data_IF_308516063931
#
_entry.id   IF_308516063931
#
_cell.length_a   1.000
_cell.length_b   1.000
_cell.length_c   1.000
_cell.angle_alpha   90.00
_cell.angle_beta   90.00
_cell.angle_gamma   90.00
#
_symmetry.space_group_name_H-M   'P 1'
#
loop_
_entity.id
_entity.type
_entity.pdbx_description
1 polymer ?
#
# COMPACT_ATOMS: atom_id res chain seq x y z
N UNK A 1 22.04 -74.01 -25.44
CA UNK A 1 20.50 -74.13 -25.69
C UNK A 1 20.16 -72.42 -25.80
N UNK A 2 19.73 -71.57 -26.99
CA UNK A 2 19.34 -70.74 -27.42
C UNK A 2 18.93 -69.48 -26.29
N UNK A 3 19.93 -68.24 -26.12
CA UNK A 3 19.39 -66.98 -26.11
C UNK A 3 18.77 -66.61 -26.39
N UNK A 4 17.79 -65.68 -25.84
CA UNK A 4 16.68 -64.97 -26.65
C UNK A 4 16.80 -63.42 -26.28
N UNK A 5 17.31 -62.68 -27.48
CA UNK A 5 17.72 -61.62 -27.19
C UNK A 5 16.51 -60.13 -27.01
N UNK A 6 16.17 -59.66 -26.22
CA UNK A 6 15.06 -58.72 -26.03
C UNK A 6 15.79 -57.27 -26.66
N UNK A 7 15.06 -56.85 -27.54
CA UNK A 7 15.02 -55.56 -28.60
C UNK A 7 14.72 -55.00 -27.51
N UNK A 8 14.87 -54.04 -26.09
CA UNK A 8 14.45 -52.60 -25.86
C UNK A 8 14.40 -51.65 -26.95
N UNK A 9 13.23 -51.35 -27.35
CA UNK A 9 13.44 -50.05 -28.36
C UNK A 9 13.20 -48.59 -27.20
N UNK A 10 14.46 -47.58 -27.28
CA UNK A 10 14.08 -46.67 -26.74
C UNK A 10 12.95 -45.28 -27.49
N UNK A 11 12.44 -45.29 -26.73
CA UNK A 11 11.26 -44.19 -26.74
C UNK A 11 12.38 -42.83 -26.58
N UNK A 12 12.81 -42.31 -27.52
CA UNK A 12 12.95 -40.59 -27.37
C UNK A 12 11.97 -39.67 -27.05
N UNK A 13 11.91 -39.84 -25.73
CA UNK A 13 10.94 -38.52 -25.05
C UNK A 13 11.58 -37.13 -25.78
N UNK A 14 10.82 -36.07 -27.25
CA UNK A 14 11.05 -35.37 -27.00
C UNK A 14 10.63 -34.56 -25.97
N UNK A 15 11.38 -33.31 -25.16
CA UNK A 15 11.20 -32.53 -24.40
C UNK A 15 10.74 -31.38 -25.49
N UNK A 16 9.36 -31.29 -25.40
CA UNK A 16 8.83 -30.29 -25.86
C UNK A 16 9.50 -28.46 -24.84
N UNK A 17 10.72 -28.06 -24.97
CA UNK A 17 10.98 -26.90 -24.32
C UNK A 17 10.09 -25.84 -24.70
N UNK A 18 9.07 -25.49 -23.48
CA UNK A 18 8.10 -24.67 -23.24
C UNK A 18 9.38 -23.59 -23.28
N UNK A 19 9.31 -22.62 -24.05
CA UNK A 19 9.93 -21.51 -24.45
C UNK A 19 9.09 -20.17 -23.07
N UNK A 20 9.65 -20.17 -22.00
CA UNK A 20 9.33 -19.56 -21.18
C UNK A 20 9.63 -17.86 -21.94
N UNK A 21 8.14 -17.13 -21.82
CA UNK A 21 8.16 -16.55 -22.93
C UNK A 21 9.35 -14.82 -22.26
N UNK A 22 10.23 -14.88 -23.35
CA UNK A 22 10.92 -13.61 -23.49
C UNK A 22 10.49 -12.70 -22.67
N UNK A 23 10.22 -12.10 -21.60
CA UNK A 23 9.72 -11.05 -21.09
C UNK A 23 10.53 -10.34 -21.54
N UNK A 24 10.58 -9.39 -22.81
CA UNK A 24 11.12 -8.00 -23.24
C UNK A 24 10.91 -6.66 -22.10
N UNK A 25 12.06 -6.76 -21.52
CA UNK A 25 12.22 -5.34 -20.41
C UNK A 25 11.46 -4.23 -21.24
N UNK A 26 10.37 -3.94 -21.39
CA UNK A 26 10.00 -2.55 -22.34
C UNK A 26 10.21 -1.79 -21.13
N UNK A 27 11.38 -1.25 -21.08
CA UNK A 27 11.59 0.28 -19.77
C UNK A 27 10.59 1.04 -20.76
N UNK A 28 9.50 0.97 -20.81
CA UNK A 28 8.37 2.23 -21.01
C UNK A 28 9.17 3.26 -20.69
N UNK A 29 9.45 4.01 -21.49
CA UNK A 29 9.24 5.68 -21.29
C UNK A 29 8.02 6.00 -20.20
N UNK A 30 7.84 6.42 -18.93
CA UNK A 30 6.72 6.99 -18.66
C UNK A 30 6.00 7.68 -19.39
N UNK A 31 5.26 7.64 -19.68
CA UNK A 31 3.91 8.06 -20.23
C UNK A 31 3.00 8.79 -19.35
N UNK A 32 2.78 9.77 -18.78
CA UNK A 32 2.19 10.01 -18.39
C UNK A 32 0.90 9.46 -17.99
N UNK A 33 0.62 8.57 -17.16
CA UNK A 33 -0.74 7.91 -17.07
C UNK A 33 -1.66 8.89 -17.78
N UNK A 34 -2.84 8.53 -19.01
CA UNK A 34 -3.80 10.07 -19.37
C UNK A 34 -4.71 8.64 -19.32
N UNK A 35 -4.38 7.29 -18.59
CA UNK A 35 -5.71 6.40 -18.62
C UNK A 35 -6.56 6.67 -17.49
N UNK A 36 -8.10 6.56 -17.66
CA UNK A 36 -8.74 6.44 -16.31
C UNK A 36 -8.29 5.93 -15.13
N UNK A 37 -8.52 6.45 -13.76
CA UNK A 37 -7.51 5.24 -12.65
C UNK A 37 -8.87 3.95 -12.47
N UNK A 38 -8.63 2.87 -12.39
CA UNK A 38 -9.55 1.71 -11.59
C UNK A 38 -10.14 1.96 -10.28
N UNK A 39 -11.27 1.74 -10.06
CA UNK A 39 -12.07 2.09 -8.87
C UNK A 39 -12.94 0.77 -8.47
N UNK A 40 -13.23 0.28 -7.27
CA UNK A 40 -11.70 0.13 -6.56
C UNK A 40 -10.23 0.05 -7.14
N UNK A 41 -9.68 0.32 -6.60
CA UNK A 41 -8.27 0.08 -7.40
C UNK A 41 -6.84 0.41 -6.55
N UNK A 42 -6.55 0.46 -5.20
CA UNK A 42 -5.44 0.62 -4.13
C UNK A 42 -5.14 -0.62 -3.42
N UNK A 43 -5.22 -1.21 -2.68
CA UNK A 43 -4.85 -1.68 -1.53
C UNK A 43 -5.81 -3.34 -2.04
N UNK A 44 -7.31 -3.15 -2.88
CA UNK A 44 -8.50 -3.86 -3.34
C UNK A 44 -8.78 -3.88 -4.35
N UNK A 45 -8.81 -4.36 -5.13
CA UNK A 45 -9.80 -4.18 -6.72
C UNK A 45 -11.05 -5.00 -6.32
N UNK A 46 -12.12 -4.91 -7.23
CA UNK A 46 -13.01 -5.86 -6.91
C UNK A 46 -13.45 -7.07 -6.97
N UNK A 47 -12.44 -7.65 -7.70
CA UNK A 47 -12.32 -9.37 -7.96
C UNK A 47 -11.70 -9.90 -6.56
N UNK A 48 -11.06 -8.97 -5.64
CA UNK A 48 -10.13 -9.12 -4.65
C UNK A 48 -11.45 -9.88 -3.23
N UNK A 49 -12.20 -8.64 -3.67
CA UNK A 49 -13.23 -8.49 -2.45
C UNK A 49 -14.76 -9.95 -3.00
N UNK A 50 -14.57 -10.36 -4.21
CA UNK A 50 -15.23 -11.80 -4.88
C UNK A 50 -14.68 -12.67 -4.14
N UNK A 51 -13.27 -12.83 -4.42
CA UNK A 51 -12.63 -14.00 -3.82
C UNK A 51 -12.86 -14.55 -2.66
N UNK A 52 -12.61 -12.96 -2.10
CA UNK A 52 -12.83 -13.00 -0.16
C UNK A 52 -14.17 -13.94 -0.16
N UNK A 53 -15.43 -12.86 -0.35
CA UNK A 53 -16.56 -13.38 -0.08
C UNK A 53 -16.63 -14.92 -0.33
N UNK A 54 -15.66 -15.39 -1.52
CA UNK A 54 -15.79 -16.67 -2.06
C UNK A 54 -15.38 -17.93 -1.18
N UNK A 55 -14.46 -17.43 -0.40
CA UNK A 55 -13.52 -18.08 0.89
C UNK A 55 -14.19 -18.33 2.00
N UNK A 56 -14.66 -17.18 2.12
CA UNK A 56 -15.58 -17.27 3.58
C UNK A 56 -16.75 -17.93 3.40
N UNK A 57 -17.35 -18.06 2.48
CA UNK A 57 -18.92 -18.68 2.19
C UNK A 57 -18.87 -20.18 2.16
N UNK A 58 -17.40 -20.39 1.17
CA UNK A 58 -17.32 -21.85 1.51
C UNK A 58 -16.17 -22.28 3.08
N UNK A 59 -16.25 -21.62 3.75
CA UNK A 59 -15.82 -21.62 5.17
C UNK A 59 -13.98 -22.11 4.80
N UNK A 60 -13.73 -21.82 4.00
CA UNK A 60 -12.12 -22.35 3.45
C UNK A 60 -10.69 -21.77 4.71
N UNK A 61 -10.09 -22.48 5.19
CA UNK A 61 -8.96 -22.70 6.05
C UNK A 61 -7.99 -21.95 5.12
N UNK A 62 -7.03 -21.30 5.22
CA UNK A 62 -6.83 -20.29 6.48
C UNK A 62 -8.08 -18.99 6.40
N UNK A 63 -8.78 -18.95 5.26
CA UNK A 63 -8.96 -17.72 5.32
C UNK A 63 -10.33 -16.90 6.05
N UNK A 64 -11.27 -18.34 6.14
CA UNK A 64 -12.10 -17.95 7.56
C UNK A 64 -12.10 -17.69 9.03
N UNK A 65 -10.71 -18.26 9.31
CA UNK A 65 -9.93 -17.89 10.48
C UNK A 65 -9.71 -16.41 11.02
N UNK A 66 -9.27 -16.06 9.53
CA UNK A 66 -8.71 -14.59 9.54
C UNK A 66 -9.75 -13.34 9.11
N UNK A 67 -11.25 -13.95 8.70
CA UNK A 67 -12.66 -13.29 8.95
C UNK A 67 -13.28 -13.53 10.51
N UNK A 68 -13.06 -14.22 10.84
CA UNK A 68 -13.85 -14.68 12.08
C UNK A 68 -12.72 -13.16 13.09
N UNK A 69 -11.72 -13.84 13.00
CA UNK A 69 -11.15 -12.18 13.54
C UNK A 69 -11.34 -10.82 13.32
N UNK A 70 -11.51 -10.50 11.83
CA UNK A 70 -11.76 -9.20 11.71
C UNK A 70 -13.45 -9.17 12.12
N UNK A 71 -14.49 -10.00 11.83
CA UNK A 71 -15.57 -9.76 11.90
C UNK A 71 -15.61 -9.17 13.61
N UNK A 72 -14.96 -9.78 14.73
CA UNK A 72 -15.20 -9.69 16.15
C UNK A 72 -14.23 -8.11 16.51
N UNK A 73 -14.03 -7.75 15.43
CA UNK A 73 -13.27 -6.17 15.23
C UNK A 73 -14.33 -5.19 14.81
N UNK A 74 -15.25 -5.64 14.27
CA UNK A 74 -15.78 -4.82 13.49
C UNK A 74 -17.68 -4.34 14.32
N UNK A 75 -16.96 -3.46 15.44
CA UNK A 75 -17.93 -2.75 15.98
C UNK A 75 -18.66 -1.40 15.51
N UNK A 76 -19.80 -1.54 14.31
CA UNK A 76 -20.58 -0.79 13.95
C UNK A 76 -20.97 0.54 15.03
N UNK A 77 -21.09 0.08 16.02
CA UNK A 77 -21.68 1.75 17.02
C UNK A 77 -20.48 2.03 17.71
N UNK A 78 -19.05 1.97 16.76
CA UNK A 78 -18.19 2.78 17.27
C UNK A 78 -18.43 4.10 17.35
N UNK A 79 -17.60 5.25 18.12
CA UNK A 79 -17.67 6.59 17.96
C UNK A 79 -16.33 6.98 17.78
N UNK A 80 -15.89 7.61 16.99
CA UNK A 80 -14.85 8.51 16.11
C UNK A 80 -14.05 9.93 17.30
N UNK A 81 -13.21 9.95 17.60
CA UNK A 81 -12.86 10.80 17.91
C UNK A 81 -12.12 12.20 16.97
N UNK A 82 -12.43 12.36 16.57
CA UNK A 82 -11.83 13.42 15.62
C UNK A 82 -11.57 15.00 15.92
N UNK A 83 -10.14 15.41 15.82
CA UNK A 83 -9.91 16.68 16.48
C UNK A 83 -9.02 17.46 15.75
N UNK A 84 -9.34 18.82 15.68
CA UNK A 84 -9.20 19.45 14.27
C UNK A 84 -7.62 19.73 14.52
N UNK A 85 -6.91 19.75 15.24
CA UNK A 85 -5.21 19.43 15.43
C UNK A 85 -4.79 17.96 15.67
N UNK A 86 -4.44 17.30 14.94
CA UNK A 86 -3.60 15.91 15.19
C UNK A 86 -2.48 15.95 15.60
N UNK A 87 -1.50 15.98 16.83
CA UNK A 87 -0.57 16.33 17.28
C UNK A 87 0.37 15.19 17.50
N UNK A 88 1.29 14.70 16.41
CA UNK A 88 2.29 13.94 16.87
C UNK A 88 4.18 14.03 17.35
N UNK A 89 3.95 13.09 18.16
CA UNK A 89 5.77 13.45 18.17
C UNK A 89 5.60 14.28 19.92
N UNK A 90 7.12 14.26 20.58
CA UNK A 90 7.11 15.07 21.70
C UNK A 90 7.31 16.29 21.50
N UNK A 91 6.23 17.29 21.65
CA UNK A 91 6.60 18.67 21.64
C UNK A 91 5.49 19.35 23.04
N UNK A 92 5.59 20.27 23.33
CA UNK A 92 5.10 21.45 24.23
C UNK A 92 4.07 22.01 23.85
N UNK A 93 3.57 22.16 22.92
CA UNK A 93 2.13 22.82 22.32
C UNK A 93 0.88 22.23 22.23
N UNK A 94 0.84 20.76 22.06
CA UNK A 94 0.07 20.28 22.19
C UNK A 94 -0.27 19.11 22.72
N UNK A 95 -1.07 18.01 23.04
CA UNK A 95 -1.38 16.59 23.60
C UNK A 95 -0.92 15.72 22.33
N UNK A 96 -0.07 14.84 22.25
CA UNK A 96 0.02 13.92 21.67
C UNK A 96 -0.74 12.94 21.47
N UNK A 97 -2.25 13.44 20.49
CA UNK A 97 -3.38 12.42 20.00
C UNK A 97 -3.11 11.79 18.75
N UNK A 98 -2.21 11.60 18.12
CA UNK A 98 -2.27 10.83 16.74
C UNK A 98 -3.41 9.22 17.14
N UNK A 99 -2.99 8.79 17.92
CA UNK A 99 -3.35 7.05 18.29
C UNK A 99 -5.09 7.62 18.61
N UNK A 100 -5.41 8.74 17.88
CA UNK A 100 -7.12 8.79 17.92
C UNK A 100 -7.09 8.29 16.27
N UNK A 101 -6.28 9.20 15.72
CA UNK A 101 -6.40 9.00 13.94
C UNK A 101 -6.20 7.29 14.10
N UNK A 102 -5.18 7.37 14.64
CA UNK A 102 -4.62 5.67 14.39
C UNK A 102 -5.89 4.92 14.56
N UNK A 103 -6.36 4.72 15.23
CA UNK A 103 -7.39 3.78 15.95
C UNK A 103 -8.92 3.78 14.96
N UNK A 104 -9.39 5.33 14.81
CA UNK A 104 -10.53 5.53 14.02
C UNK A 104 -10.36 5.19 12.80
N UNK A 105 -8.92 5.55 11.74
CA UNK A 105 -8.53 4.65 10.64
C UNK A 105 -8.70 3.16 10.65
N UNK A 106 -7.99 2.72 11.28
CA UNK A 106 -7.98 1.20 11.21
C UNK A 106 -9.54 0.75 12.13
N UNK A 107 -9.97 1.17 12.92
CA UNK A 107 -11.37 1.15 12.54
C UNK A 107 -12.61 0.69 11.43
N UNK A 108 -12.18 2.24 10.79
CA UNK A 108 -13.08 2.57 8.95
C UNK A 108 -12.95 1.62 8.67
N UNK A 109 -11.28 1.52 8.12
CA UNK A 109 -10.96 0.21 7.47
C UNK A 109 -11.55 -1.32 7.80
N UNK A 110 -11.69 -2.02 8.87
CA UNK A 110 -12.17 -2.71 9.17
C UNK A 110 -13.53 -2.89 9.03
N UNK A 111 -14.54 -2.05 8.68
CA UNK A 111 -15.64 -1.85 8.89
C UNK A 111 -16.06 -1.45 7.19
N UNK A 112 -15.42 -0.86 6.47
CA UNK A 112 -15.74 -0.77 5.38
C UNK A 112 -15.07 -2.35 4.69
N UNK A 113 -13.93 -3.11 4.95
CA UNK A 113 -13.95 -4.31 4.45
C UNK A 113 -14.85 -5.84 4.86
N UNK A 114 -15.62 -5.37 6.32
CA UNK A 114 -16.61 -6.14 6.56
C UNK A 114 -17.54 -6.31 6.17
N UNK A 115 -18.32 -4.68 5.78
CA UNK A 115 -19.47 -4.57 4.71
C UNK A 115 -18.98 -5.16 3.56
N UNK A 116 -17.74 -4.89 2.45
CA UNK A 116 -17.69 -5.17 0.99
C UNK A 116 -17.63 -6.79 1.11
N UNK A 117 -17.63 -7.35 2.24
CA UNK A 117 -17.55 -9.35 2.10
C UNK A 117 -18.99 -9.49 2.58
N UNK A 118 -19.63 -9.35 3.63
CA UNK A 118 -20.99 -9.72 4.18
C UNK A 118 -22.53 -8.53 3.64
N UNK A 119 -22.24 -7.56 3.20
CA UNK A 119 -23.29 -6.33 2.25
C UNK A 119 -24.31 -6.12 3.29
N UNK A 120 -23.45 -5.90 4.28
CA UNK A 120 -24.45 -5.51 5.52
C UNK A 120 -24.45 -3.99 5.83
N UNK A 121 -25.05 -3.06 5.36
CA UNK A 121 -25.17 -1.48 5.38
C UNK A 121 -24.83 -1.10 6.75
N UNK A 122 -24.80 -1.10 7.95
CA UNK A 122 -24.93 -1.17 9.07
C UNK A 122 -23.06 -0.43 9.20
N UNK A 123 -22.48 -1.65 8.68
CA UNK A 123 -20.97 -1.50 8.73
C UNK A 123 -20.06 -0.13 7.75
N UNK A 124 -20.71 -0.26 6.14
CA UNK A 124 -20.36 0.91 5.68
C UNK A 124 -20.84 2.21 6.19
N UNK A 125 -22.18 2.21 6.63
CA UNK A 125 -22.71 3.72 7.65
C UNK A 125 -21.98 4.00 8.32
N UNK A 126 -21.26 2.89 9.65
CA UNK A 126 -20.36 3.69 10.52
C UNK A 126 -19.20 3.50 10.19
N UNK A 127 -18.16 2.70 8.77
CA UNK A 127 -17.34 3.47 8.36
C UNK A 127 -17.14 4.73 7.36
N UNK A 128 -18.38 5.74 6.67
CA UNK A 128 -18.70 6.37 6.45
C UNK A 128 -18.91 7.47 7.24
N UNK A 129 -19.18 7.18 8.60
CA UNK A 129 -19.40 8.01 9.41
C UNK A 129 -17.81 8.71 10.21
N UNK A 130 -16.97 7.36 10.04
CA UNK A 130 -15.58 7.76 10.78
C UNK A 130 -15.15 9.27 9.69
N UNK A 131 -15.13 8.20 8.27
CA UNK A 131 -14.90 9.41 7.77
C UNK A 131 -14.90 10.82 7.69
N UNK A 132 -16.02 11.31 7.88
CA UNK A 132 -17.28 12.33 7.38
C UNK A 132 -16.59 13.01 8.77
N UNK A 133 -16.90 12.37 9.65
CA UNK A 133 -16.07 13.23 11.27
C UNK A 133 -14.83 13.73 11.04
N UNK A 134 -14.24 12.95 10.47
CA UNK A 134 -12.38 13.49 10.48
C UNK A 134 -12.44 14.43 9.12
N UNK A 135 -13.04 14.53 8.27
CA UNK A 135 -13.14 15.52 6.98
C UNK A 135 -13.56 16.55 7.15
N UNK A 136 -14.56 16.47 7.69
CA UNK A 136 -15.46 17.77 8.40
C UNK A 136 -14.57 18.27 9.96
N UNK A 137 -13.63 17.65 10.26
CA UNK A 137 -12.96 18.25 12.21
C UNK A 137 -11.46 18.60 11.51
N UNK A 138 -10.84 18.00 10.77
CA UNK A 138 -9.56 17.76 10.51
C UNK A 138 -8.83 19.01 9.87
N UNK A 139 -8.30 20.15 10.42
CA UNK A 139 -7.94 21.09 9.64
C UNK A 139 -5.79 21.09 9.48
N UNK A 140 -5.10 20.14 10.83
CA UNK A 140 -3.88 20.14 10.05
C UNK A 140 -3.29 19.42 11.21
N UNK A 141 -2.12 19.01 10.93
CA UNK A 141 -1.39 17.81 11.56
C UNK A 141 0.11 18.59 11.99
N UNK A 142 0.42 18.54 13.55
CA UNK A 142 1.03 19.11 13.96
C UNK A 142 2.56 18.43 14.52
N UNK A 143 3.59 19.03 15.16
CA UNK A 143 4.47 18.34 15.49
C UNK A 143 5.72 18.49 15.37
N UNK A 144 7.05 17.90 15.64
CA UNK A 144 8.22 17.95 14.99
C UNK A 144 8.22 17.31 13.37
N UNK A 145 9.33 16.48 13.56
CA UNK A 145 9.58 16.21 11.97
C UNK A 145 8.20 14.68 11.84
N UNK A 146 7.89 14.37 12.68
CA UNK A 146 7.60 12.95 12.92
C UNK A 146 5.91 13.08 12.93
N UNK A 147 5.78 14.22 12.53
CA UNK A 147 4.21 14.91 11.69
C UNK A 147 3.61 14.76 10.09
N UNK A 148 5.45 14.12 9.55
CA UNK A 148 4.72 13.89 8.33
C UNK A 148 5.06 12.49 8.18
N UNK A 149 5.65 11.74 9.21
CA UNK A 149 5.20 10.70 8.84
C UNK A 149 3.79 9.96 9.59
N UNK A 150 2.91 10.89 10.18
CA UNK A 150 1.77 10.94 10.10
C UNK A 150 1.25 10.98 8.95
N UNK A 151 1.49 11.98 8.52
CA UNK A 151 0.64 12.05 7.21
C UNK A 151 0.80 11.32 6.44
N UNK A 152 2.10 10.57 6.40
CA UNK A 152 2.02 9.34 4.91
C UNK A 152 1.70 8.25 5.69
N UNK A 153 1.69 7.97 7.13
CA UNK A 153 1.06 6.38 6.93
C UNK A 153 -0.81 6.28 7.46
N UNK A 154 -1.06 7.63 7.61
CA UNK A 154 -2.54 7.46 7.90
C UNK A 154 -3.01 8.23 6.32
N UNK A 155 -2.25 8.68 5.60
CA UNK A 155 -2.72 9.50 4.62
C UNK A 155 -3.36 7.83 3.41
N UNK A 156 -2.32 7.15 3.07
CA UNK A 156 -2.25 6.02 2.41
C UNK A 156 -3.82 4.92 3.29
N UNK A 157 -4.15 4.72 4.53
CA UNK A 157 -4.70 4.16 5.38
C UNK A 157 -5.89 4.83 4.75
N UNK A 158 -6.38 6.56 5.28
CA UNK A 158 -7.44 7.20 5.05
C UNK A 158 -7.73 6.80 3.30
N UNK A 159 -6.95 6.86 2.54
CA UNK A 159 -7.26 7.08 1.21
C UNK A 159 -7.89 5.31 0.34
N UNK A 160 -7.32 4.30 1.27
CA UNK A 160 -7.93 3.05 0.92
C UNK A 160 -9.32 2.75 1.53
N UNK A 161 -9.24 3.44 2.48
CA UNK A 161 -10.95 3.28 3.21
C UNK A 161 -11.55 4.16 2.28
N UNK A 162 -11.45 5.89 1.86
CA UNK A 162 -12.40 6.38 0.63
C UNK A 162 -12.88 5.54 -0.49
N UNK A 163 -11.61 5.16 -0.56
CA UNK A 163 -11.63 4.73 -1.91
C UNK A 163 -12.57 3.04 -2.34
N UNK A 164 -12.71 2.41 -1.16
CA UNK A 164 -13.90 1.13 -0.57
C UNK A 164 -15.19 2.01 -0.09
N UNK A 165 -15.30 2.88 0.30
CA UNK A 165 -16.85 3.64 0.46
C UNK A 165 -16.75 4.26 -0.77
N UNK A 166 -16.52 4.69 -1.89
CA UNK A 166 -16.26 5.47 -3.43
C UNK A 166 -18.09 4.14 -4.09
N UNK A 167 -17.69 3.23 -3.83
CA UNK A 167 -18.88 1.85 -4.26
C UNK A 167 -19.92 2.42 -3.52
N UNK A 168 -19.89 3.25 -2.60
CA UNK A 168 -21.28 2.94 -1.59
C UNK A 168 -21.93 4.27 -2.22
N UNK A 169 -23.29 4.16 -3.06
CA UNK A 169 -23.86 5.15 -3.48
C UNK A 169 -24.59 6.25 -3.04
N UNK A 170 -24.98 5.89 -1.85
CA UNK A 170 -25.70 6.36 -0.45
C UNK A 170 -24.98 7.47 0.14
N UNK A 171 -23.17 7.28 0.19
CA UNK A 171 -22.00 7.89 0.63
C UNK A 171 -22.66 9.57 0.10
N UNK A 172 -22.11 10.08 0.50
CA UNK A 172 -21.89 11.73 0.10
C UNK A 172 -20.86 12.48 0.45
N UNK A 173 -19.96 12.14 1.36
CA UNK A 173 -18.87 13.02 1.41
C UNK A 173 -17.16 12.41 0.98
N UNK A 174 -17.32 12.04 -0.41
CA UNK A 174 -16.22 12.03 -1.24
C UNK A 174 -15.57 13.21 -1.41
N UNK A 175 -16.50 14.50 -1.81
CA UNK A 175 -15.86 15.33 -2.19
C UNK A 175 -14.75 15.95 -0.85
N UNK A 176 -15.45 15.96 0.13
CA UNK A 176 -15.28 16.39 1.64
C UNK A 176 -13.53 15.45 1.98
N UNK A 177 -13.69 14.18 1.80
CA UNK A 177 -12.72 13.46 2.38
C UNK A 177 -11.22 13.29 1.14
N UNK A 178 -12.26 13.16 0.09
CA UNK A 178 -10.39 14.16 -1.13
C UNK A 178 -10.10 15.38 -0.93
N UNK A 179 -10.66 16.45 -0.43
CA UNK A 179 -10.15 17.52 -0.15
C UNK A 179 -9.37 17.29 0.97
N UNK A 180 -9.88 16.88 2.19
CA UNK A 180 -8.85 16.90 3.45
C UNK A 180 -7.68 16.33 3.09
N UNK A 181 -7.72 15.13 2.06
CA UNK A 181 -6.41 14.22 1.37
C UNK A 181 -5.69 15.11 0.86
N UNK A 182 -6.17 15.79 -0.26
CA UNK A 182 -5.29 16.54 -0.68
C UNK A 182 -4.61 17.95 -0.80
N UNK A 183 -5.30 18.29 0.43
CA UNK A 183 -5.37 19.79 0.78
C UNK A 183 -4.23 19.33 2.52
N UNK A 184 -4.11 18.70 3.11
CA UNK A 184 -4.02 18.44 4.53
C UNK A 184 -2.33 17.48 4.45
N UNK A 185 -2.56 16.13 3.86
CA UNK A 185 -1.74 14.64 3.66
C UNK A 185 -0.51 15.43 2.66
N UNK A 186 -1.64 15.32 1.17
CA UNK A 186 -0.87 15.67 0.20
C UNK A 186 0.47 16.82 0.06
N UNK A 187 -0.26 17.55 0.59
CA UNK A 187 0.49 19.02 0.93
C UNK A 187 1.80 18.64 1.87
N UNK A 188 1.18 17.74 2.83
CA UNK A 188 2.55 17.37 3.87
C UNK A 188 3.63 16.29 2.91
N UNK A 189 2.65 15.48 2.45
CA UNK A 189 3.87 13.65 2.02
C UNK A 189 4.67 15.38 0.72
N UNK A 190 4.25 15.99 0.02
CA UNK A 190 4.61 16.63 -0.94
C UNK A 190 5.83 17.32 -0.36
N UNK A 191 5.38 18.35 0.40
CA UNK A 191 7.07 19.50 1.19
C UNK A 191 7.91 18.22 1.68
N UNK A 192 7.40 17.33 2.51
CA UNK A 192 8.56 15.94 3.06
C UNK A 192 9.17 15.56 1.90
N UNK A 193 8.88 15.16 0.79
CA UNK A 193 9.57 14.32 -0.30
C UNK A 193 10.38 15.36 -1.31
N UNK A 194 10.18 16.55 -1.03
CA UNK A 194 10.92 18.04 -2.17
C UNK A 194 11.49 18.55 -1.87
N UNK A 195 11.45 18.37 0.13
CA UNK A 195 12.69 19.19 1.13
C UNK A 195 13.41 18.75 2.00
N UNK A 196 12.72 17.36 2.75
CA UNK A 196 13.30 16.54 3.39
C UNK A 196 13.55 17.73 4.93
N UNK A 197 12.65 18.65 5.17
CA UNK A 197 12.88 19.53 6.17
C UNK A 197 13.99 20.74 5.96
N UNK A 198 14.93 20.61 4.77
CA UNK A 198 15.79 21.31 4.24
C UNK A 198 17.15 19.93 4.98
N UNK A 199 17.10 18.84 5.61
CA UNK A 199 18.22 17.98 5.65
C UNK A 199 18.59 17.49 4.49
N UNK A 200 20.14 16.80 4.28
CA UNK A 200 20.43 16.29 3.59
C UNK A 200 19.39 14.40 2.79
N UNK A 201 19.48 14.17 1.89
CA UNK A 201 18.38 13.30 1.42
C UNK A 201 18.38 12.34 2.04
N UNK A 202 19.62 11.79 2.68
CA UNK A 202 19.99 10.31 3.46
C UNK A 202 19.73 10.61 4.86
N UNK A 203 19.12 11.88 5.44
CA UNK A 203 19.22 11.79 6.50
C UNK A 203 17.82 11.33 7.07
N UNK A 204 16.70 11.28 6.35
CA UNK A 204 15.71 10.40 6.95
C UNK A 204 16.29 8.51 6.23
N UNK A 205 15.23 8.30 7.58
CA UNK A 205 15.55 6.14 7.28
C UNK A 205 14.24 6.29 6.24
N UNK A 206 14.20 5.10 5.71
CA UNK A 206 13.76 4.81 3.98
C UNK A 206 11.97 4.41 4.63
N UNK A 207 11.24 4.39 5.59
CA UNK A 207 10.32 4.08 5.78
C UNK A 207 9.35 5.81 5.64
N UNK A 208 10.03 6.73 6.21
CA UNK A 208 9.57 7.95 6.21
C UNK A 208 9.52 8.31 4.51
N UNK A 209 10.04 8.31 3.75
CA UNK A 209 9.78 8.36 2.59
C UNK A 209 8.74 7.68 1.77
N UNK A 210 8.61 6.11 2.44
CA UNK A 210 8.03 5.23 1.72
C UNK A 210 6.71 5.44 2.22
N UNK A 211 6.62 6.05 3.48
CA UNK A 211 4.79 6.10 3.76
C UNK A 211 4.67 7.38 3.08
N UNK A 212 5.36 8.79 2.97
CA UNK A 212 4.89 9.68 1.93
C UNK A 212 4.26 9.33 0.71
N UNK A 213 5.26 8.24 -0.08
CA UNK A 213 4.92 7.75 -1.28
C UNK A 213 3.77 7.04 -1.27
N UNK A 214 3.41 6.01 -0.72
CA UNK A 214 2.21 5.08 -0.69
C UNK A 214 0.91 6.20 -0.53
N UNK A 215 1.11 7.23 0.77
CA UNK A 215 0.67 8.23 0.79
C UNK A 215 0.24 9.25 -0.16
N UNK A 216 0.71 9.74 -1.36
CA UNK A 216 0.77 10.49 -2.64
C UNK A 216 0.06 9.69 -3.38
N UNK A 217 0.94 8.10 -4.21
CA UNK A 217 0.35 7.24 -4.78
C UNK A 217 -1.42 7.34 -4.12
N UNK A 218 -2.08 6.89 -3.22
CA UNK A 218 -3.36 6.80 -2.55
C UNK A 218 -4.14 7.72 -3.00
N UNK A 219 -3.51 9.14 -2.57
CA UNK A 219 -3.95 10.08 -2.95
C UNK A 219 -4.38 10.66 -4.68
N UNK A 220 -3.53 10.38 -5.19
CA UNK A 220 -3.84 10.82 -6.66
C UNK A 220 -4.81 9.60 -7.33
N UNK A 221 -4.92 8.53 -7.12
CA UNK A 221 -5.78 7.12 -7.31
C UNK A 221 -7.03 8.45 -6.58
N UNK A 222 -7.48 8.29 -5.20
CA UNK A 222 -8.64 8.47 -5.02
C UNK A 222 -9.24 10.20 -5.90
N UNK A 223 -8.38 11.00 -5.78
CA UNK A 223 -8.32 12.47 -6.18
C UNK A 223 -8.50 12.33 -7.86
N UNK A 224 -8.35 11.01 -8.25
CA UNK A 224 -8.33 10.90 -10.25
C UNK A 224 -7.09 12.37 -10.30
N UNK A 225 -6.23 12.18 -10.00
CA UNK A 225 -5.09 12.91 -10.33
C UNK A 225 -3.92 12.59 -10.29
N UNK A 226 -3.90 12.71 -11.48
CA UNK A 226 -2.40 11.87 -12.38
C UNK A 226 -0.84 12.92 -12.36
N UNK A 227 -1.31 13.69 -11.34
CA UNK A 227 0.29 14.49 -11.19
C UNK A 227 0.76 14.20 -10.13
N UNK A 228 -0.46 14.08 -9.03
CA UNK A 228 0.16 13.29 -7.84
C UNK A 228 1.01 12.33 -8.13
N UNK A 229 0.08 11.28 -9.10
CA UNK A 229 0.16 9.75 -8.90
C UNK A 229 1.46 9.57 -9.99
N UNK A 230 1.98 10.10 -10.58
CA UNK A 230 2.94 10.49 -11.66
C UNK A 230 4.32 10.70 -10.54
N UNK A 231 4.00 11.93 -9.94
CA UNK A 231 5.00 12.48 -8.85
C UNK A 231 5.75 11.76 -8.03
N UNK A 232 4.26 10.87 -7.37
CA UNK A 232 4.69 9.61 -6.31
C UNK A 232 5.35 8.48 -6.91
N UNK A 233 5.28 8.38 -8.06
CA UNK A 233 5.89 6.96 -9.53
C UNK A 233 7.32 7.13 -9.55
N UNK A 234 7.08 8.43 -10.22
CA UNK A 234 8.31 9.19 -10.49
C UNK A 234 9.60 9.15 -9.23
N UNK A 235 9.25 9.52 -8.36
CA UNK A 235 10.00 9.84 -6.56
C UNK A 235 10.32 8.52 -6.29
N UNK A 236 9.19 7.36 -6.19
CA UNK A 236 9.52 5.82 -6.05
C UNK A 236 10.87 5.11 -7.06
N UNK A 237 10.67 5.32 -8.01
CA UNK A 237 11.94 4.94 -9.21
C UNK A 237 13.33 5.48 -9.02
N UNK A 238 13.35 7.27 -8.83
CA UNK A 238 14.24 7.59 -8.91
C UNK A 238 14.62 8.77 -8.31
N UNK A 239 13.76 8.87 -7.28
CA UNK A 239 14.28 9.99 -5.94
C UNK A 239 15.52 9.90 -5.23
N UNK A 240 15.67 10.77 -4.91
CA UNK A 240 16.64 11.43 -4.35
C UNK A 240 16.79 10.77 -2.58
N UNK A 241 15.85 10.63 -2.09
CA UNK A 241 16.03 10.31 -0.73
C UNK A 241 15.65 8.49 -0.51
N UNK A 242 15.74 8.08 0.83
CA UNK A 242 16.05 6.81 1.27
C UNK A 242 14.46 5.67 0.75
N UNK A 243 13.32 6.39 0.41
CA UNK A 243 12.57 5.52 -0.15
C UNK A 243 12.12 5.62 -1.58
N UNK A 244 13.26 6.37 -2.48
CA UNK A 244 13.47 5.46 -3.81
C UNK A 244 13.92 4.13 -3.67
N UNK A 245 13.65 3.26 -4.89
CA UNK A 245 13.90 1.69 -4.97
C UNK A 245 15.00 1.21 -4.88
N UNK A 246 16.08 1.82 -5.19
CA UNK A 246 17.05 1.72 -5.20
C UNK A 246 18.00 2.15 -3.90
N UNK A 247 17.53 3.01 -3.26
CA UNK A 247 18.00 3.22 -1.60
C UNK A 247 17.67 2.82 -0.69
N UNK A 248 16.06 2.56 -0.94
CA UNK A 248 15.36 1.55 0.21
C UNK A 248 15.41 -0.10 0.35
N UNK A 249 16.54 -0.02 -1.19
CA UNK A 249 17.18 -1.67 -1.10
C UNK A 249 17.76 -1.42 -1.77
N UNK A 250 19.33 -1.45 -0.67
CA UNK A 250 20.44 -0.39 -1.45
C UNK A 250 21.53 -1.24 -2.02
N UNK A 251 21.53 -2.45 -1.66
CA UNK A 251 22.76 -3.49 -1.85
C UNK A 251 21.99 -4.94 -2.20
N UNK A 252 22.64 -5.53 -3.30
CA UNK A 252 21.88 -6.61 -3.49
C UNK A 252 23.37 -7.92 -3.43
N UNK A 253 23.26 -9.24 -3.12
CA UNK A 253 24.15 -10.15 -2.74
C UNK A 253 23.38 -11.42 -3.01
N UNK A 254 24.65 -12.17 -3.91
CA UNK A 254 24.08 -13.43 -4.18
C UNK A 254 24.49 -14.69 -3.49
N UNK A 255 23.68 -15.02 -2.93
CA UNK A 255 23.42 -15.86 -1.52
C UNK A 255 24.43 -17.19 -2.35
N UNK A 256 25.25 -17.60 -1.22
CA UNK A 256 26.20 -18.84 -1.52
C UNK A 256 25.61 -20.09 -1.46
N UNK A 257 25.82 -20.86 -2.87
CA UNK A 257 24.96 -22.42 -2.99
C UNK A 257 23.85 -22.02 -3.72
N UNK A 258 22.82 -21.27 -3.68
CA UNK A 258 21.80 -21.14 -4.29
C UNK A 258 21.74 -20.48 -5.58
N UNK A 259 22.58 -18.99 -5.76
CA UNK A 259 22.79 -18.48 -6.84
C UNK A 259 21.32 -17.23 -6.68
N UNK A 260 20.86 -17.00 -5.68
CA UNK A 260 19.50 -16.24 -5.21
C UNK A 260 19.92 -14.80 -5.00
N UNK A 261 19.84 -13.99 -5.84
CA UNK A 261 19.89 -12.54 -5.55
C UNK A 261 19.02 -11.95 -4.09
N UNK A 262 19.94 -11.47 -2.93
CA UNK A 262 18.92 -10.72 -2.12
C UNK A 262 19.36 -9.67 -1.71
N UNK A 263 18.51 -8.65 -2.05
CA UNK A 263 18.01 -7.16 -1.31
C UNK A 263 18.36 -7.18 0.57
N UNK A 264 19.08 -6.16 0.41
CA UNK A 264 19.45 -5.60 2.03
C UNK A 264 18.58 -4.45 1.72
N UNK A 265 17.43 -4.22 2.81
CA UNK A 265 16.99 -3.05 3.21
C UNK A 265 17.41 -2.18 3.69
N UNK A 266 17.39 -0.22 3.62
CA UNK A 266 18.17 0.44 4.35
C UNK A 266 18.09 0.30 5.44
N UNK A 267 17.17 0.05 6.22
CA UNK A 267 16.75 -0.30 7.96
C UNK A 267 17.60 -2.23 8.37
N UNK A 268 17.92 -2.86 7.73
CA UNK A 268 17.76 -3.83 8.26
C UNK A 268 19.01 -4.30 9.33
N UNK A 269 19.79 -2.95 9.63
CA UNK A 269 20.93 -2.67 9.95
C UNK A 269 19.88 -2.72 11.89
N UNK A 270 18.44 -2.25 12.12
CA UNK A 270 18.23 -0.75 12.73
C UNK A 270 17.16 -1.44 13.57
N UNK A 271 16.25 -2.03 13.67
CA UNK A 271 15.56 -2.96 14.54
C UNK A 271 14.58 -3.92 13.44
N UNK A 272 13.84 -5.03 14.00
CA UNK A 272 13.32 -5.75 13.08
C UNK A 272 11.69 -5.01 12.79
N UNK A 273 11.25 -4.01 13.41
CA UNK A 273 10.18 -3.56 13.66
C UNK A 273 10.10 -2.71 12.56
N UNK A 274 11.29 -1.66 12.37
CA UNK A 274 11.41 -0.94 11.02
C UNK A 274 11.64 -1.74 9.86
N UNK A 275 12.65 -2.74 9.85
CA UNK A 275 12.74 -3.04 9.06
C UNK A 275 11.36 -3.78 8.40
N UNK A 276 10.65 -4.69 8.91
CA UNK A 276 9.32 -4.72 8.81
C UNK A 276 8.34 -3.89 7.80
N UNK A 277 8.60 -2.87 8.76
CA UNK A 277 8.11 -1.58 8.07
C UNK A 277 8.13 -0.73 6.80
N UNK A 278 9.56 -1.15 6.47
CA UNK A 278 10.14 -0.63 5.18
C UNK A 278 9.56 -1.53 3.93
N UNK A 279 9.44 -2.94 4.10
CA UNK A 279 8.80 -3.44 3.41
C UNK A 279 7.47 -4.34 3.00
N UNK A 280 6.64 -3.88 4.00
CA UNK A 280 5.50 -3.65 4.30
C UNK A 280 4.84 -2.22 3.19
N UNK A 281 5.94 -1.18 3.61
CA UNK A 281 5.03 -0.53 2.95
C UNK A 281 5.63 -0.08 1.20
N UNK A 282 6.82 -0.54 0.88
CA UNK A 282 6.69 -0.95 -0.49
C UNK A 282 5.99 -2.42 -0.80
N UNK A 283 5.52 -3.00 -0.32
CA UNK A 283 4.28 -3.91 -0.41
C UNK A 283 3.11 -2.97 -1.21
N UNK A 284 3.04 -2.20 0.09
CA UNK A 284 1.73 -1.01 -0.20
C UNK A 284 1.78 -0.83 -1.35
N UNK A 285 3.25 0.10 -1.87
CA UNK A 285 3.13 0.84 -3.05
C UNK A 285 2.83 -0.23 -4.15
N UNK A 286 3.73 -1.09 -4.31
CA UNK A 286 3.72 -2.19 -5.19
C UNK A 286 2.30 -2.63 -5.36
N UNK A 287 1.31 -3.20 -4.53
CA UNK A 287 0.50 -3.40 -4.89
C UNK A 287 -0.66 -2.72 -4.81
N UNK A 288 -0.67 -1.23 -4.74
CA UNK A 288 -1.40 -0.24 -5.59
C UNK A 288 -1.39 0.39 -6.65
N UNK A 289 0.27 0.25 -6.96
CA UNK A 289 0.47 0.17 -8.59
C UNK A 289 -0.02 -0.86 -9.38
N UNK A 290 0.09 -2.01 -9.04
CA UNK A 290 -0.26 -3.12 -9.37
C UNK A 290 -1.70 -3.13 -9.97
N UNK A 291 -2.79 -2.76 -8.95
CA UNK A 291 -3.91 -2.64 -8.95
C UNK A 291 -4.36 -1.48 -9.95
N UNK A 292 -3.36 -0.96 -10.11
CA UNK A 292 -3.56 0.42 -11.36
C UNK A 292 -2.91 0.10 -12.81
N UNK A 293 -2.08 -1.33 -12.72
CA UNK A 293 -1.74 -2.15 -14.31
C UNK A 293 -0.20 -1.34 -14.50
N UNK A 294 0.13 -0.65 -13.25
CA UNK A 294 1.91 -0.55 -13.19
C UNK A 294 2.56 -2.04 -12.01
N UNK A 295 3.66 -2.25 -13.15
CA UNK A 295 3.87 -3.28 -12.66
C UNK A 295 5.48 -2.95 -11.57
N UNK A 296 5.48 -2.54 -10.28
CA UNK A 296 6.25 -2.40 -9.38
C UNK A 296 6.81 -3.28 -8.95
N UNK A 297 6.05 -4.71 -8.86
CA UNK A 297 6.62 -5.57 -8.84
C UNK A 297 8.25 -6.10 -9.02
N UNK A 298 8.31 -6.22 -10.41
CA UNK A 298 8.99 -6.38 -11.40
C UNK A 298 9.99 -5.36 -12.15
N UNK A 299 10.11 -4.23 -10.97
CA UNK A 299 10.89 -3.12 -11.43
C UNK A 299 12.53 -3.23 -11.42
N UNK A 300 13.12 -2.95 -11.98
CA UNK A 300 14.75 -3.20 -11.85
C UNK A 300 14.95 -4.66 -11.39
N UNK A 301 14.34 -5.66 -12.15
CA UNK A 301 15.19 -7.17 -12.01
C UNK A 301 14.33 -7.49 -11.09
N UNK A 302 13.15 -7.26 -10.57
CA UNK A 302 12.53 -8.00 -8.86
C UNK A 302 12.88 -6.95 -7.88
N UNK A 303 14.09 -6.07 -8.31
CA UNK A 303 14.64 -5.47 -6.87
C UNK A 303 13.53 -5.81 -5.40
N UNK A 304 12.65 -5.61 -5.56
CA UNK A 304 11.68 -5.16 -4.52
C UNK A 304 11.70 -6.75 -3.99
N UNK A 305 10.95 -7.75 -4.85
CA UNK A 305 11.50 -9.41 -4.63
C UNK A 305 12.53 -10.08 -3.91
N UNK A 306 13.62 -9.12 -4.25
CA UNK A 306 14.83 -9.71 -3.81
C UNK A 306 15.04 -9.37 -2.45
N UNK A 307 14.29 -8.41 -2.08
CA UNK A 307 14.22 -8.06 -0.30
C UNK A 307 13.59 -8.45 0.93
#
# INVERSE_FOLDING_TARGET
MRAQSLVVRGLVAARLAAGSPTRTSAYASIESRRQPFAHPGLLHISEDFERIRGFVKAEREPFVLDWVKLDAQADPGYVPNPHPTVWRGKQTEGPNNVADLFTDIGTAYVLAVRWKVSGEDEYVKAAASIIDSWSSTLLEIRGPSDRFLASGLQGYQIANVVEILREWSDWKGLDAAVNMLVDIFYSMNHEFTTQHLGMPDDHYWANWDLANIASMMAIGVVADNHDIWNEAIEYFKGGQGMGAIENAIWTLHTENGTGKVLGQGQEAGRDQGHAVLDFALLGVIAQQAYSQDVDLWGYLDDRLLAG
#
